data_IF_205673150825
#
_entry.id   IF_205673150825
#
_cell.length_a   1.000
_cell.length_b   1.000
_cell.length_c   1.000
_cell.angle_alpha   90.00
_cell.angle_beta   90.00
_cell.angle_gamma   90.00
#
_symmetry.space_group_name_H-M   'P 1'
#
loop_
_entity.id
_entity.type
_entity.pdbx_description
1 polymer ?
2 non-polymer ?
3 water ?
#
# COMPACT_ATOMS: atom_id res chain seq x y z
N UNK A 1 -9.07 -1.00 21.89
CA UNK A 1 -8.39 0.23 21.41
C UNK A 1 -8.71 0.51 19.94
N UNK A 2 -7.88 1.38 19.33
CA UNK A 2 -8.29 1.96 18.07
C UNK A 2 -8.32 0.90 16.98
N UNK A 3 -7.61 -0.17 17.22
CA UNK A 3 -7.48 -1.21 16.22
C UNK A 3 -8.52 -2.31 16.38
N UNK A 4 -9.21 -2.33 17.44
CA UNK A 4 -10.25 -3.30 17.70
C UNK A 4 -11.49 -2.93 16.89
N UNK A 5 -12.39 -3.89 16.77
CA UNK A 5 -13.61 -3.68 16.03
C UNK A 5 -13.38 -3.56 14.55
N UNK A 6 -14.41 -3.19 13.82
CA UNK A 6 -14.33 -3.12 12.37
C UNK A 6 -14.52 -1.67 11.89
N UNK A 7 -13.75 -1.35 10.88
CA UNK A 7 -13.82 -0.07 10.17
C UNK A 7 -14.86 -0.12 9.06
N UNK A 8 -15.31 -1.31 8.70
CA UNK A 8 -16.17 -1.51 7.55
C UNK A 8 -17.61 -1.17 7.83
N UNK A 9 -18.34 -0.80 6.81
CA UNK A 9 -19.78 -0.60 6.89
C UNK A 9 -20.59 -1.90 6.71
N UNK A 10 -20.01 -2.93 6.12
CA UNK A 10 -20.73 -4.19 5.88
C UNK A 10 -19.79 -5.32 6.16
N UNK A 11 -20.25 -6.28 6.94
CA UNK A 11 -19.51 -7.43 7.32
C UNK A 11 -19.80 -8.62 6.45
N UNK A 12 -19.36 -8.59 5.25
CA UNK A 12 -19.42 -9.67 4.28
C UNK A 12 -18.01 -10.01 3.89
N UNK A 13 -17.79 -11.20 3.37
CA UNK A 13 -16.42 -11.57 3.04
C UNK A 13 -15.84 -10.69 1.94
N UNK A 14 -14.60 -10.28 2.14
CA UNK A 14 -13.91 -9.51 1.08
C UNK A 14 -13.54 -10.44 -0.06
N UNK A 15 -13.81 -9.97 -1.26
CA UNK A 15 -13.39 -10.67 -2.46
C UNK A 15 -11.94 -10.38 -2.74
N UNK A 16 -11.07 -11.33 -2.51
CA UNK A 16 -9.65 -11.18 -2.77
C UNK A 16 -9.36 -11.64 -4.19
N UNK A 17 -8.75 -10.76 -4.97
CA UNK A 17 -8.39 -11.03 -6.34
C UNK A 17 -6.87 -10.97 -6.45
N UNK A 18 -6.28 -12.12 -6.64
CA UNK A 18 -4.85 -12.24 -6.88
C UNK A 18 -4.62 -12.08 -8.37
N UNK A 19 -4.32 -10.89 -8.80
CA UNK A 19 -4.04 -10.58 -10.19
C UNK A 19 -2.55 -10.70 -10.50
N UNK A 20 -2.22 -10.64 -11.77
CA UNK A 20 -0.86 -10.71 -12.19
C UNK A 20 -0.24 -9.34 -12.33
N UNK A 21 0.39 -9.09 -13.45
CA UNK A 21 1.05 -7.83 -13.72
C UNK A 21 0.08 -6.96 -14.53
N UNK A 22 -0.32 -5.83 -14.00
CA UNK A 22 -1.42 -5.02 -14.51
C UNK A 22 -0.93 -3.59 -14.65
N UNK A 23 -1.04 -3.02 -15.82
CA UNK A 23 -0.67 -1.66 -16.08
C UNK A 23 -1.36 -0.74 -15.08
N UNK A 24 -0.64 0.31 -14.65
CA UNK A 24 -1.13 1.23 -13.65
C UNK A 24 -2.52 1.76 -14.00
N UNK A 25 -2.66 2.28 -15.21
CA UNK A 25 -3.93 2.89 -15.60
C UNK A 25 -5.08 1.89 -15.65
N UNK A 26 -4.78 0.70 -16.17
CA UNK A 26 -5.80 -0.34 -16.24
C UNK A 26 -6.28 -0.69 -14.87
N UNK A 27 -5.37 -0.80 -13.90
CA UNK A 27 -5.73 -1.15 -12.55
C UNK A 27 -6.54 0.00 -11.92
N UNK A 28 -6.18 1.24 -12.24
CA UNK A 28 -6.85 2.39 -11.67
C UNK A 28 -8.31 2.43 -12.12
N UNK A 29 -8.51 2.10 -13.42
CA UNK A 29 -9.85 2.01 -13.97
C UNK A 29 -10.67 0.97 -13.25
N UNK A 30 -10.04 -0.22 -13.03
CA UNK A 30 -10.73 -1.31 -12.32
C UNK A 30 -11.06 -0.91 -10.90
N UNK A 31 -10.14 -0.23 -10.20
CA UNK A 31 -10.46 0.25 -8.88
C UNK A 31 -11.72 1.09 -8.88
N UNK A 32 -11.81 2.02 -9.83
CA UNK A 32 -12.97 2.91 -9.89
C UNK A 32 -14.26 2.13 -10.17
N UNK A 33 -14.18 1.16 -11.07
CA UNK A 33 -15.33 0.33 -11.42
C UNK A 33 -15.79 -0.43 -10.19
N UNK A 34 -14.83 -1.00 -9.46
CA UNK A 34 -15.17 -1.76 -8.22
C UNK A 34 -15.71 -0.86 -7.15
N UNK A 35 -15.22 0.34 -7.01
CA UNK A 35 -15.70 1.25 -6.02
C UNK A 35 -17.15 1.62 -6.33
N UNK A 36 -17.45 1.90 -7.57
CA UNK A 36 -18.85 2.19 -7.94
C UNK A 36 -19.70 0.97 -7.67
N UNK A 37 -19.23 -0.23 -7.95
CA UNK A 37 -20.02 -1.41 -7.65
C UNK A 37 -20.24 -1.56 -6.16
N UNK A 38 -19.26 -1.21 -5.35
CA UNK A 38 -19.46 -1.30 -3.90
C UNK A 38 -20.49 -0.30 -3.45
N UNK A 39 -20.42 0.94 -3.95
CA UNK A 39 -21.47 1.92 -3.54
C UNK A 39 -22.83 1.41 -3.95
N UNK A 40 -22.99 0.71 -5.06
CA UNK A 40 -24.24 0.17 -5.58
C UNK A 40 -24.64 -1.04 -4.77
N UNK A 41 -23.89 -1.45 -3.76
CA UNK A 41 -24.36 -2.49 -2.85
C UNK A 41 -23.56 -3.77 -3.03
N UNK A 42 -22.50 -3.77 -3.84
CA UNK A 42 -21.69 -4.95 -4.09
C UNK A 42 -20.64 -5.24 -3.02
N UNK A 43 -19.70 -6.13 -3.37
CA UNK A 43 -18.73 -6.62 -2.40
C UNK A 43 -17.59 -5.63 -2.15
N UNK A 44 -17.01 -5.73 -0.99
CA UNK A 44 -15.69 -5.22 -0.73
C UNK A 44 -14.69 -6.10 -1.45
N UNK A 45 -13.63 -5.51 -1.96
CA UNK A 45 -12.64 -6.18 -2.81
C UNK A 45 -11.23 -5.85 -2.37
N UNK A 46 -10.32 -6.80 -2.48
CA UNK A 46 -8.93 -6.54 -2.32
C UNK A 46 -8.20 -7.02 -3.57
N UNK A 47 -7.63 -6.08 -4.34
CA UNK A 47 -6.80 -6.43 -5.47
C UNK A 47 -5.37 -6.57 -5.00
N UNK A 48 -4.68 -7.60 -5.42
CA UNK A 48 -3.25 -7.79 -5.15
C UNK A 48 -2.59 -8.05 -6.50
N UNK A 49 -1.58 -7.27 -6.84
CA UNK A 49 -1.03 -7.26 -8.19
C UNK A 49 0.40 -6.72 -8.16
N UNK A 50 1.04 -6.79 -9.32
CA UNK A 50 2.23 -6.05 -9.59
C UNK A 50 1.99 -5.11 -10.77
N UNK A 51 2.60 -3.90 -10.72
CA UNK A 51 2.61 -3.00 -11.86
C UNK A 51 3.92 -3.10 -12.64
N UNK A 52 3.87 -2.91 -13.93
CA UNK A 52 5.10 -2.56 -14.69
C UNK A 52 5.65 -1.28 -14.10
N UNK A 53 6.98 -1.11 -14.26
CA UNK A 53 7.70 0.02 -13.69
C UNK A 53 7.02 1.33 -14.02
N UNK A 54 6.77 2.13 -12.98
CA UNK A 54 6.07 3.40 -13.13
C UNK A 54 6.34 4.24 -11.91
N UNK A 55 6.52 5.54 -12.14
CA UNK A 55 6.46 6.54 -11.06
C UNK A 55 5.10 7.14 -11.02
N UNK A 56 4.57 7.35 -9.84
CA UNK A 56 3.26 8.00 -9.71
C UNK A 56 3.39 9.12 -8.68
N UNK A 57 2.62 10.19 -8.90
CA UNK A 57 2.69 11.37 -8.07
C UNK A 57 1.32 11.82 -7.66
N UNK A 58 1.04 11.91 -6.36
CA UNK A 58 -0.15 12.53 -5.90
C UNK A 58 -0.06 14.01 -6.03
N UNK A 59 -1.17 14.70 -5.82
CA UNK A 59 -1.25 16.13 -6.06
C UNK A 59 -0.21 16.90 -5.25
N UNK A 60 0.13 16.48 -4.06
CA UNK A 60 1.07 17.20 -3.21
C UNK A 60 2.54 17.13 -3.68
N UNK A 61 2.84 16.25 -4.62
CA UNK A 61 4.22 16.12 -5.10
C UNK A 61 4.72 17.46 -5.56
N UNK A 62 5.95 17.79 -5.14
CA UNK A 62 6.61 19.01 -5.55
C UNK A 62 7.57 18.76 -6.69
N UNK A 63 7.83 19.78 -7.49
CA UNK A 63 8.61 19.62 -8.70
C UNK A 63 9.97 18.99 -8.42
N UNK A 64 10.67 19.44 -7.39
CA UNK A 64 12.01 18.95 -7.15
C UNK A 64 12.08 17.49 -6.69
N UNK A 65 10.94 16.93 -6.30
CA UNK A 65 10.86 15.56 -5.85
C UNK A 65 10.76 14.56 -7.01
N UNK A 66 10.51 15.08 -8.21
CA UNK A 66 10.35 14.26 -9.40
C UNK A 66 11.67 13.72 -9.88
N UNK A 67 11.64 12.74 -10.78
CA UNK A 67 12.88 12.04 -11.12
C UNK A 67 13.97 12.97 -11.61
N UNK A 68 15.19 12.78 -11.06
CA UNK A 68 16.33 13.61 -11.44
C UNK A 68 16.88 13.31 -12.84
N UNK A 69 16.30 12.31 -13.49
CA UNK A 69 16.65 11.88 -14.81
C UNK A 69 15.52 12.13 -15.80
N UNK A 70 14.50 12.87 -15.39
CA UNK A 70 13.40 13.23 -16.28
C UNK A 70 12.47 12.13 -16.63
N UNK A 71 12.54 11.00 -15.95
CA UNK A 71 11.58 9.91 -16.26
C UNK A 71 10.17 10.41 -16.11
N UNK A 72 9.27 10.12 -17.02
CA UNK A 72 7.86 10.51 -16.86
C UNK A 72 7.23 9.93 -15.60
N UNK A 73 6.19 10.62 -15.16
CA UNK A 73 5.46 10.32 -13.95
C UNK A 73 3.98 10.38 -14.21
N UNK A 74 3.22 9.44 -13.68
CA UNK A 74 1.77 9.43 -13.79
C UNK A 74 1.23 10.23 -12.63
N UNK A 75 0.43 11.27 -12.92
CA UNK A 75 -0.30 11.94 -11.85
C UNK A 75 -1.47 11.11 -11.41
N UNK A 76 -1.66 11.00 -10.13
CA UNK A 76 -2.70 10.13 -9.59
C UNK A 76 -3.41 10.83 -8.43
N UNK A 77 -4.59 10.36 -8.07
CA UNK A 77 -5.45 10.98 -7.05
C UNK A 77 -5.40 10.38 -5.68
N UNK A 78 -4.48 9.49 -5.39
CA UNK A 78 -4.25 9.01 -4.04
C UNK A 78 -3.56 10.08 -3.21
N UNK A 79 -3.68 9.94 -1.86
CA UNK A 79 -2.83 10.71 -1.01
C UNK A 79 -1.37 10.41 -1.22
N UNK A 80 -0.56 11.33 -0.71
CA UNK A 80 0.88 11.22 -0.73
C UNK A 80 1.53 11.92 -1.92
N UNK A 81 2.83 11.90 -1.95
CA UNK A 81 3.68 12.55 -2.94
C UNK A 81 4.09 11.52 -4.00
N UNK A 82 5.37 11.37 -4.29
CA UNK A 82 5.82 10.52 -5.38
C UNK A 82 6.29 9.18 -4.85
N UNK A 83 6.04 8.14 -5.61
CA UNK A 83 6.56 6.81 -5.34
C UNK A 83 6.82 6.08 -6.66
N UNK A 84 7.31 4.86 -6.52
CA UNK A 84 7.61 3.99 -7.65
C UNK A 84 6.96 2.64 -7.38
N UNK A 85 6.44 2.06 -8.46
CA UNK A 85 5.97 0.68 -8.46
C UNK A 85 6.68 -0.07 -9.58
N UNK A 86 6.87 -1.34 -9.41
CA UNK A 86 7.48 -2.14 -10.47
C UNK A 86 7.56 -3.59 -10.09
N UNK A 87 8.20 -4.38 -10.94
CA UNK A 87 8.30 -5.83 -10.68
C UNK A 87 8.93 -6.09 -9.33
N UNK A 88 8.35 -7.02 -8.60
CA UNK A 88 8.91 -7.39 -7.30
C UNK A 88 8.36 -6.62 -6.12
N UNK A 89 7.36 -5.75 -6.38
CA UNK A 89 6.66 -5.00 -5.35
C UNK A 89 5.21 -5.41 -5.41
N UNK A 90 4.67 -5.85 -4.29
CA UNK A 90 3.29 -6.27 -4.22
C UNK A 90 2.42 -5.06 -3.92
N UNK A 91 1.53 -4.74 -4.82
CA UNK A 91 0.61 -3.60 -4.68
C UNK A 91 -0.73 -4.14 -4.27
N UNK A 92 -1.33 -3.57 -3.24
CA UNK A 92 -2.63 -3.91 -2.79
C UNK A 92 -3.58 -2.74 -2.87
N UNK A 93 -4.74 -2.96 -3.44
CA UNK A 93 -5.78 -1.98 -3.55
C UNK A 93 -7.04 -2.52 -2.88
N UNK A 94 -7.21 -2.21 -1.59
CA UNK A 94 -8.47 -2.52 -0.89
C UNK A 94 -9.51 -1.51 -1.32
N UNK A 95 -10.62 -1.98 -1.84
CA UNK A 95 -11.75 -1.19 -2.29
C UNK A 95 -12.88 -1.56 -1.35
N UNK A 96 -12.95 -0.84 -0.24
CA UNK A 96 -13.71 -1.17 0.96
C UNK A 96 -14.70 -0.10 1.31
N UNK A 97 -15.93 -0.47 1.61
CA UNK A 97 -16.86 0.49 2.21
C UNK A 97 -16.56 0.73 3.66
N UNK A 98 -16.28 1.97 4.03
CA UNK A 98 -15.99 2.33 5.41
C UNK A 98 -17.22 2.85 6.10
N UNK A 99 -17.29 2.59 7.40
CA UNK A 99 -18.34 3.15 8.23
C UNK A 99 -18.16 4.66 8.32
N UNK A 100 -19.29 5.33 8.38
CA UNK A 100 -19.36 6.76 8.58
C UNK A 100 -19.77 7.04 10.00
N UNK A 101 -19.35 8.15 10.62
CA UNK A 101 -18.42 9.15 10.06
C UNK A 101 -17.02 8.60 9.89
N UNK A 102 -16.38 9.03 8.82
CA UNK A 102 -15.11 8.45 8.43
C UNK A 102 -14.00 8.70 9.45
N UNK A 103 -13.11 7.68 9.51
CA UNK A 103 -11.86 7.77 10.25
C UNK A 103 -10.77 7.23 9.35
N UNK A 104 -10.30 8.09 8.45
CA UNK A 104 -9.33 7.67 7.44
C UNK A 104 -8.01 7.35 8.04
N UNK A 105 -7.59 8.09 9.04
CA UNK A 105 -6.35 7.75 9.72
C UNK A 105 -6.41 6.33 10.29
N UNK A 106 -7.52 5.95 10.88
CA UNK A 106 -7.59 4.61 11.43
C UNK A 106 -7.53 3.55 10.34
N UNK A 107 -8.13 3.83 9.19
CA UNK A 107 -8.01 2.92 8.04
C UNK A 107 -6.56 2.74 7.63
N UNK A 108 -5.81 3.86 7.51
CA UNK A 108 -4.40 3.79 7.18
C UNK A 108 -3.64 2.99 8.22
N UNK A 109 -3.94 3.24 9.47
CA UNK A 109 -3.30 2.53 10.57
C UNK A 109 -3.55 1.02 10.48
N UNK A 110 -4.72 0.58 10.07
CA UNK A 110 -5.01 -0.82 9.92
C UNK A 110 -4.22 -1.40 8.75
N UNK A 111 -4.06 -0.67 7.63
CA UNK A 111 -3.21 -1.17 6.58
C UNK A 111 -1.78 -1.32 7.07
N UNK A 112 -1.28 -0.31 7.81
CA UNK A 112 0.05 -0.42 8.38
C UNK A 112 0.17 -1.66 9.27
N UNK A 113 -0.83 -1.87 10.13
CA UNK A 113 -0.76 -3.01 11.03
C UNK A 113 -0.72 -4.32 10.29
N UNK A 114 -1.47 -4.46 9.21
CA UNK A 114 -1.48 -5.64 8.43
C UNK A 114 -0.08 -5.97 7.91
N UNK A 115 0.62 -4.94 7.42
CA UNK A 115 1.94 -5.14 6.82
C UNK A 115 3.01 -5.31 7.88
N UNK A 116 2.86 -4.69 9.03
CA UNK A 116 3.71 -4.95 10.18
C UNK A 116 3.64 -6.41 10.56
N UNK A 117 2.43 -6.96 10.57
CA UNK A 117 2.24 -8.39 10.93
C UNK A 117 2.85 -9.29 9.88
N UNK A 118 2.73 -8.97 8.59
CA UNK A 118 3.38 -9.77 7.57
C UNK A 118 4.87 -9.81 7.81
N UNK A 119 5.45 -8.64 8.11
CA UNK A 119 6.88 -8.58 8.41
C UNK A 119 7.21 -9.40 9.64
N UNK A 120 6.44 -9.26 10.70
CA UNK A 120 6.67 -10.00 11.93
C UNK A 120 6.63 -11.49 11.67
N UNK A 121 5.73 -11.93 10.85
CA UNK A 121 5.58 -13.35 10.57
C UNK A 121 6.79 -13.90 9.82
N UNK A 122 7.58 -13.05 9.19
CA UNK A 122 8.82 -13.44 8.54
C UNK A 122 10.00 -13.27 9.51
N UNK A 123 9.79 -12.91 10.73
CA UNK A 123 10.85 -12.75 11.70
C UNK A 123 11.42 -11.36 11.77
N UNK A 124 10.85 -10.36 11.06
CA UNK A 124 11.34 -8.99 11.03
C UNK A 124 10.63 -8.10 12.02
N UNK A 125 11.26 -7.10 12.52
CA UNK A 125 10.73 -6.22 13.53
C UNK A 125 10.52 -4.82 12.94
N UNK A 126 9.35 -4.63 12.42
CA UNK A 126 8.98 -3.39 11.75
C UNK A 126 7.92 -2.67 12.51
N UNK A 127 7.70 -1.43 12.18
CA UNK A 127 6.69 -0.61 12.84
C UNK A 127 6.49 0.68 12.15
N UNK A 128 5.99 1.65 12.90
CA UNK A 128 5.60 2.94 12.40
C UNK A 128 6.59 4.04 12.82
N UNK A 129 6.68 5.04 12.01
CA UNK A 129 7.34 6.30 12.30
C UNK A 129 6.21 7.33 12.19
N UNK A 130 5.83 7.92 13.31
CA UNK A 130 4.69 8.82 13.36
C UNK A 130 4.80 9.95 12.39
N UNK A 131 3.75 10.18 11.59
CA UNK A 131 3.77 11.30 10.63
C UNK A 131 4.32 10.86 9.26
N UNK A 132 4.85 9.65 9.15
CA UNK A 132 5.41 9.13 7.89
C UNK A 132 4.75 7.80 7.62
N UNK A 133 3.60 7.79 7.00
CA UNK A 133 2.78 6.58 6.86
C UNK A 133 3.55 5.49 6.14
N UNK A 134 3.21 4.29 6.49
CA UNK A 134 3.89 3.14 5.92
C UNK A 134 4.59 2.36 7.01
N UNK A 135 5.40 1.43 6.55
CA UNK A 135 6.00 0.47 7.46
C UNK A 135 7.53 0.61 7.34
N UNK A 136 8.17 0.71 8.48
CA UNK A 136 9.56 1.07 8.64
C UNK A 136 10.29 0.03 9.48
N UNK A 137 11.58 -0.11 9.19
CA UNK A 137 12.51 -0.80 10.06
C UNK A 137 13.36 0.27 10.73
N UNK A 138 13.57 0.14 12.03
CA UNK A 138 14.36 1.17 12.70
C UNK A 138 15.80 1.11 12.29
N UNK A 139 16.38 2.32 12.23
CA UNK A 139 17.79 2.49 11.98
C UNK A 139 18.10 3.97 11.79
N UNK A 140 19.38 4.19 11.50
CA UNK A 140 19.86 5.49 11.13
C UNK A 140 20.61 5.30 9.81
N UNK A 141 19.97 5.43 8.66
CA UNK A 141 18.62 5.90 8.44
C UNK A 141 17.57 4.83 8.71
N UNK A 142 16.34 5.30 8.93
CA UNK A 142 15.23 4.40 9.01
C UNK A 142 14.91 3.88 7.59
N UNK A 143 14.39 2.68 7.49
CA UNK A 143 14.27 2.01 6.19
C UNK A 143 12.82 1.65 5.94
N UNK A 144 12.24 2.21 4.87
CA UNK A 144 10.83 2.01 4.57
C UNK A 144 10.61 0.80 3.67
N UNK A 145 9.87 -0.19 4.14
CA UNK A 145 9.63 -1.41 3.38
C UNK A 145 8.28 -1.41 2.68
N UNK A 146 7.35 -0.55 3.10
CA UNK A 146 6.02 -0.49 2.49
C UNK A 146 5.51 0.93 2.56
N UNK A 147 4.87 1.35 1.49
CA UNK A 147 4.26 2.65 1.36
C UNK A 147 2.76 2.52 1.30
N UNK A 148 2.12 3.59 1.76
CA UNK A 148 0.66 3.68 1.78
C UNK A 148 0.25 5.02 1.16
N UNK A 149 -0.77 4.96 0.32
CA UNK A 149 -1.38 6.16 -0.26
C UNK A 149 -2.77 5.79 -0.66
N UNK A 150 -3.76 6.40 -0.03
CA UNK A 150 -5.14 6.04 -0.20
C UNK A 150 -5.98 7.29 -0.49
N UNK A 151 -7.22 7.06 -0.90
CA UNK A 151 -8.21 8.13 -0.97
C UNK A 151 -9.58 7.49 -0.66
N UNK A 152 -10.45 8.24 -0.03
CA UNK A 152 -11.81 7.75 0.26
C UNK A 152 -12.76 8.68 -0.48
N UNK A 153 -13.64 8.08 -1.25
CA UNK A 153 -14.67 8.78 -2.03
C UNK A 153 -16.00 8.05 -1.85
N UNK A 154 -17.05 8.78 -1.52
CA UNK A 154 -18.37 8.15 -1.31
C UNK A 154 -18.23 6.97 -0.33
N UNK A 155 -17.48 7.21 0.75
CA UNK A 155 -17.28 6.30 1.88
C UNK A 155 -16.65 4.98 1.40
N UNK A 156 -15.92 4.99 0.32
CA UNK A 156 -15.32 3.79 -0.26
C UNK A 156 -13.87 4.08 -0.53
N UNK A 157 -13.01 3.17 -0.16
CA UNK A 157 -11.58 3.34 -0.32
C UNK A 157 -11.12 3.06 -1.74
N UNK A 158 -10.02 3.76 -2.09
CA UNK A 158 -9.32 3.67 -3.34
C UNK A 158 -7.81 3.65 -3.04
N UNK A 159 -7.05 3.17 -3.99
CA UNK A 159 -5.61 3.06 -3.86
C UNK A 159 -5.28 2.14 -2.71
N UNK A 160 -4.15 2.31 -2.00
CA UNK A 160 -3.78 1.26 -1.08
C UNK A 160 -2.35 1.31 -0.64
N UNK A 161 -1.65 0.21 -0.82
CA UNK A 161 -0.32 0.05 -0.29
C UNK A 161 0.59 -0.64 -1.32
N UNK A 162 1.87 -0.60 -1.03
CA UNK A 162 2.87 -1.27 -1.85
C UNK A 162 3.94 -1.80 -0.95
N UNK A 163 4.22 -3.07 -1.00
CA UNK A 163 5.17 -3.78 -0.18
C UNK A 163 6.35 -4.21 -1.05
N UNK A 164 7.53 -3.75 -0.71
CA UNK A 164 8.72 -4.06 -1.49
C UNK A 164 9.23 -5.45 -1.12
N UNK A 165 9.20 -6.37 -2.10
CA UNK A 165 9.53 -7.78 -1.84
C UNK A 165 10.91 -8.09 -2.38
N UNK A 166 11.10 -8.19 -3.67
CA UNK A 166 12.38 -8.39 -4.32
C UNK A 166 12.61 -7.44 -5.46
N UNK A 167 11.93 -6.31 -5.46
CA UNK A 167 12.15 -5.30 -6.43
C UNK A 167 13.54 -4.67 -6.35
N UNK A 168 14.05 -4.25 -7.52
CA UNK A 168 15.23 -3.42 -7.58
C UNK A 168 14.88 -2.07 -6.96
N UNK A 169 15.63 -1.61 -5.99
CA UNK A 169 15.38 -0.38 -5.26
C UNK A 169 16.02 0.81 -5.90
N UNK A 170 16.76 0.65 -6.99
CA UNK A 170 17.44 1.77 -7.59
C UNK A 170 16.47 2.87 -8.06
N UNK A 171 15.26 2.56 -8.46
CA UNK A 171 14.32 3.59 -8.92
C UNK A 171 14.04 4.63 -7.86
N UNK A 172 14.15 4.22 -6.58
CA UNK A 172 13.84 5.14 -5.51
C UNK A 172 14.92 6.21 -5.39
N UNK A 173 16.11 5.93 -5.88
CA UNK A 173 17.21 6.91 -5.71
C UNK A 173 17.02 8.13 -6.56
N UNK A 174 16.22 8.06 -7.62
CA UNK A 174 16.05 9.21 -8.53
C UNK A 174 14.99 10.17 -8.07
N UNK A 175 14.25 9.85 -7.00
CA UNK A 175 13.15 10.68 -6.53
C UNK A 175 13.37 10.99 -5.06
N UNK A 176 12.58 11.88 -4.53
CA UNK A 176 12.44 12.12 -3.09
C UNK A 176 11.20 11.34 -2.68
N UNK A 177 11.32 10.11 -2.21
CA UNK A 177 10.12 9.26 -2.07
C UNK A 177 9.22 9.71 -0.95
N UNK A 178 7.96 9.98 -1.27
CA UNK A 178 6.98 10.42 -0.28
C UNK A 178 7.46 11.62 0.52
N UNK A 179 8.17 12.50 -0.12
CA UNK A 179 8.65 13.74 0.44
C UNK A 179 9.76 13.56 1.46
N UNK A 180 10.33 12.40 1.59
CA UNK A 180 11.32 12.12 2.63
C UNK A 180 12.73 12.11 2.03
N UNK A 181 13.62 12.96 2.53
CA UNK A 181 14.98 13.10 2.03
C UNK A 181 16.01 12.58 3.00
N UNK A 182 15.62 12.15 4.20
CA UNK A 182 16.56 11.79 5.24
C UNK A 182 16.48 10.33 5.65
N UNK A 183 15.94 9.48 4.79
CA UNK A 183 15.74 8.10 5.15
C UNK A 183 16.20 7.19 4.03
N UNK A 184 15.65 6.02 3.91
CA UNK A 184 15.98 5.03 2.94
C UNK A 184 14.76 4.15 2.64
N UNK A 185 14.83 3.48 1.53
CA UNK A 185 13.81 2.49 1.11
C UNK A 185 14.48 1.13 1.14
N UNK A 186 13.77 0.11 1.59
CA UNK A 186 14.27 -1.24 1.65
C UNK A 186 13.23 -2.22 1.09
N UNK A 187 13.55 -3.50 1.12
CA UNK A 187 12.66 -4.58 0.68
C UNK A 187 12.79 -5.72 1.67
N UNK A 188 11.81 -6.63 1.61
CA UNK A 188 11.87 -7.82 2.41
C UNK A 188 13.16 -8.59 2.10
N UNK A 189 13.52 -8.68 0.83
CA UNK A 189 14.71 -9.41 0.43
C UNK A 189 15.96 -8.80 1.00
N UNK A 190 16.07 -7.48 0.94
CA UNK A 190 17.26 -6.83 1.50
C UNK A 190 17.32 -7.05 3.00
N UNK A 191 16.20 -6.98 3.70
CA UNK A 191 16.21 -7.14 5.16
C UNK A 191 16.53 -8.60 5.50
N UNK A 192 16.07 -9.57 4.76
CA UNK A 192 16.21 -10.98 5.14
C UNK A 192 17.44 -11.61 4.53
N UNK A 193 18.13 -10.96 3.60
CA UNK A 193 19.32 -11.57 2.98
C UNK A 193 19.02 -12.74 2.09
N UNK A 194 17.86 -12.83 1.50
CA UNK A 194 17.48 -13.85 0.56
C UNK A 194 16.40 -13.28 -0.33
N UNK A 195 16.15 -13.91 -1.45
CA UNK A 195 15.02 -13.48 -2.28
C UNK A 195 13.70 -13.89 -1.67
N UNK A 196 12.87 -12.89 -1.42
CA UNK A 196 11.52 -12.99 -0.98
C UNK A 196 10.63 -12.43 -2.08
N UNK A 197 9.91 -13.35 -2.77
CA UNK A 197 9.14 -12.92 -3.91
C UNK A 197 7.76 -12.40 -3.51
N UNK A 198 7.15 -11.71 -4.47
CA UNK A 198 5.76 -11.31 -4.31
C UNK A 198 4.91 -12.54 -4.12
N UNK A 199 5.09 -13.56 -4.91
CA UNK A 199 4.17 -14.68 -4.85
C UNK A 199 4.30 -15.35 -3.49
N UNK A 200 5.42 -15.35 -2.83
CA UNK A 200 5.53 -16.01 -1.53
C UNK A 200 4.72 -15.35 -0.44
N UNK A 201 4.42 -14.05 -0.58
CA UNK A 201 3.73 -13.34 0.46
C UNK A 201 2.33 -12.96 0.10
N UNK A 202 1.81 -13.26 -1.11
CA UNK A 202 0.48 -12.87 -1.52
C UNK A 202 -0.60 -13.33 -0.56
N UNK A 203 -0.56 -14.61 -0.21
CA UNK A 203 -1.64 -15.13 0.61
C UNK A 203 -1.64 -14.55 2.01
N UNK A 204 -0.46 -14.42 2.61
CA UNK A 204 -0.40 -13.88 3.95
C UNK A 204 -0.73 -12.39 3.98
N UNK A 205 -0.38 -11.65 2.94
CA UNK A 205 -0.81 -10.24 2.89
C UNK A 205 -2.33 -10.17 2.82
N UNK A 206 -2.98 -10.97 1.95
CA UNK A 206 -4.41 -10.93 1.84
C UNK A 206 -5.07 -11.22 3.21
N UNK A 207 -4.54 -12.27 3.85
CA UNK A 207 -5.16 -12.65 5.13
C UNK A 207 -5.02 -11.55 6.16
N UNK A 208 -3.84 -10.91 6.21
CA UNK A 208 -3.57 -9.91 7.19
C UNK A 208 -4.45 -8.66 6.96
N UNK A 209 -4.58 -8.21 5.73
CA UNK A 209 -5.40 -7.07 5.43
C UNK A 209 -6.85 -7.35 5.83
N UNK A 210 -7.36 -8.53 5.44
CA UNK A 210 -8.76 -8.79 5.74
C UNK A 210 -8.97 -8.84 7.24
N UNK A 211 -8.05 -9.40 8.00
CA UNK A 211 -8.15 -9.49 9.46
C UNK A 211 -8.08 -8.10 10.08
N UNK A 212 -7.17 -7.25 9.61
CA UNK A 212 -6.96 -5.94 10.19
C UNK A 212 -8.19 -5.08 10.04
N UNK A 213 -8.91 -5.20 8.90
CA UNK A 213 -10.06 -4.37 8.68
C UNK A 213 -11.15 -4.65 9.67
N UNK A 214 -11.26 -5.89 10.15
CA UNK A 214 -12.31 -6.30 11.08
C UNK A 214 -11.77 -6.50 12.52
N UNK A 215 -10.57 -6.05 12.82
CA UNK A 215 -10.07 -6.04 14.17
C UNK A 215 -9.61 -7.36 14.71
N UNK A 216 -9.28 -8.30 13.88
CA UNK A 216 -8.93 -9.66 14.33
C UNK A 216 -7.56 -10.08 13.88
N UNK A 217 -6.63 -9.15 13.72
CA UNK A 217 -5.22 -9.60 13.61
C UNK A 217 -4.68 -10.20 14.90
N UNK A 218 -3.93 -11.31 14.76
CA UNK A 218 -3.37 -11.97 15.93
C UNK A 218 -2.26 -11.10 16.55
#
# INVERSE_FOLDING_TARGET
GAMAGSIRSKLSAIDVRQLGTVDYRTAWQLQRELADARVAGGADTLLLLEHPAVYTAGRRTETHERPIDGTPVVDTDRGGKITWHGPGQLVGYPIIGLAEPLDVVNYVRRLEESLIQVCADLGLHAGRVDGRSGVWLPGRPARKVAAIGVRVSRATTLHGFALNCDCDLAAFTAIVPCGISDAAVTSLSAELGRTVTVDEVRATVAAAVCAALDGVLPVGDRVPSHAVPSPL
#
